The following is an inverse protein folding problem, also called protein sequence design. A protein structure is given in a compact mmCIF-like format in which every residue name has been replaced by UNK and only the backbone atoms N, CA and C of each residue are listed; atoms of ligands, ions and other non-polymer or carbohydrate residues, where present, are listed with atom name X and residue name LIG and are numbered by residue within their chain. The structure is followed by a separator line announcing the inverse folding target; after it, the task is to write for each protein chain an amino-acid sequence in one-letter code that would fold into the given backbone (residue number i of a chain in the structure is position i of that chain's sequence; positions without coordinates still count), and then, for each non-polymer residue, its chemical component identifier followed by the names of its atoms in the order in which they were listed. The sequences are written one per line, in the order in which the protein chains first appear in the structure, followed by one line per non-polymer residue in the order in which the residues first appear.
data_IF_272993896029
#
_entry.id   IF_272993896029
#
_cell.length_a   1.000
_cell.length_b   1.000
_cell.length_c   1.000
_cell.angle_alpha   90.00
_cell.angle_beta   90.00
_cell.angle_gamma   90.00
#
_symmetry.space_group_name_H-M   'P 1'
#
loop_
_entity.id
_entity.type
_entity.pdbx_description
1 polymer ?
#
# COMPACT_ATOMS: atom_id res chain seq x y z
N UNK A 1 -0.28 -15.04 7.01
CA UNK A 1 -1.01 -15.28 7.60
C UNK A 1 -2.54 -14.05 8.98
N UNK A 2 -2.09 -14.38 9.77
CA UNK A 2 -3.04 -13.49 10.91
C UNK A 2 -2.25 -12.07 10.95
N UNK A 3 -1.61 -11.07 10.38
CA UNK A 3 -1.27 -10.24 10.28
C UNK A 3 -2.57 -9.71 9.22
N UNK A 4 -3.66 -10.42 8.07
CA UNK A 4 -3.94 -10.18 7.31
C UNK A 4 -5.04 -10.26 6.80
N UNK A 5 -5.36 -11.59 7.64
CA UNK A 5 -6.98 -12.55 7.71
C UNK A 5 -6.48 -12.61 9.34
N UNK A 6 -7.72 -12.04 10.07
CA UNK A 6 -7.45 -12.40 11.30
C UNK A 6 -7.75 -13.58 12.64
N UNK A 7 -8.87 -13.95 11.63
CA UNK A 7 -9.52 -15.77 11.98
C UNK A 7 -9.72 -16.56 10.96
N UNK A 8 -9.31 -17.47 10.88
CA UNK A 8 -9.14 -18.48 9.64
C UNK A 8 -9.87 -19.84 10.66
N UNK A 9 -10.90 -20.56 10.78
CA UNK A 9 -11.74 -21.66 11.43
C UNK A 9 -11.60 -22.57 10.16
N UNK A 10 -11.53 -23.57 9.80
CA UNK A 10 -11.36 -24.43 9.20
C UNK A 10 -11.85 -25.92 10.26
N UNK A 11 -12.99 -26.78 9.41
CA UNK A 11 -13.44 -28.08 9.91
C UNK A 11 -13.36 -29.15 8.76
N UNK A 12 -12.45 -30.43 9.04
CA UNK A 12 -11.78 -30.22 10.65
C UNK A 12 -10.23 -29.49 10.33
N UNK A 13 -10.22 -29.28 11.36
CA UNK A 13 -8.86 -28.55 12.03
C UNK A 13 -7.55 -28.53 11.65
N UNK A 14 -7.44 -30.03 11.08
CA UNK A 14 -6.20 -30.35 10.80
C UNK A 14 -6.09 -29.91 9.28
N UNK A 15 -6.88 -29.53 8.72
CA UNK A 15 -6.71 -28.96 7.35
C UNK A 15 -5.49 -27.61 7.42
N UNK A 16 -5.60 -26.90 8.37
CA UNK A 16 -4.79 -25.45 8.19
C UNK A 16 -3.55 -25.96 8.46
N UNK A 17 -2.77 -27.28 9.15
CA UNK A 17 -1.33 -27.55 8.72
C UNK A 17 -0.72 -28.03 7.27
N UNK A 18 -1.60 -28.51 6.17
CA UNK A 18 -1.54 -28.18 5.04
C UNK A 18 -1.58 -27.20 4.41
N UNK A 19 -2.05 -26.10 4.83
CA UNK A 19 -2.07 -24.78 4.31
C UNK A 19 -0.49 -24.11 4.54
N UNK A 20 -0.51 -24.19 5.90
CA UNK A 20 0.37 -23.28 6.06
C UNK A 20 1.88 -24.36 5.47
N UNK A 21 2.08 -25.70 5.43
CA UNK A 21 3.10 -26.44 5.04
C UNK A 21 2.93 -26.25 3.28
N UNK A 22 1.46 -25.91 2.37
CA UNK A 22 2.03 -25.54 1.16
C UNK A 22 2.15 -24.00 0.77
N UNK A 23 1.82 -23.02 1.40
CA UNK A 23 2.85 -21.58 1.83
C UNK A 23 4.28 -21.86 1.36
N UNK A 24 5.05 -23.02 2.32
CA UNK A 24 6.28 -22.75 2.08
C UNK A 24 7.32 -23.15 0.58
N UNK A 25 6.56 -23.49 -0.47
CA UNK A 25 6.69 -24.15 -1.46
C UNK A 25 6.54 -23.22 -2.62
N UNK A 26 5.99 -21.74 -2.25
CA UNK A 26 5.83 -20.96 -3.13
C UNK A 26 7.23 -20.41 -3.29
N UNK A 27 8.10 -19.98 -3.74
CA UNK A 27 9.30 -19.60 -4.37
C UNK A 27 9.18 -18.16 -3.73
N UNK A 28 10.31 -17.53 -3.06
CA UNK A 28 10.53 -16.40 -2.58
C UNK A 28 10.60 -15.58 -3.81
N UNK A 29 9.81 -15.01 -4.86
CA UNK A 29 9.69 -14.81 -6.26
C UNK A 29 10.01 -13.12 -5.47
N UNK A 30 11.30 -12.46 -6.12
CA UNK A 30 11.42 -10.86 -5.78
C UNK A 30 10.08 -10.28 -6.03
N UNK A 31 9.52 -9.42 -4.69
CA UNK A 31 8.23 -9.22 -4.87
C UNK A 31 7.59 -8.15 -5.61
N UNK A 32 8.73 -7.51 -6.29
CA UNK A 32 8.09 -6.79 -7.20
C UNK A 32 9.61 -5.46 -7.22
N UNK A 33 9.84 -4.63 -7.68
CA UNK A 33 10.46 -3.06 -7.82
C UNK A 33 9.11 -2.70 -6.24
N UNK A 34 9.93 -1.75 -5.10
CA UNK A 34 9.53 -1.11 -4.19
C UNK A 34 8.31 -1.94 -3.38
N UNK A 35 9.09 -3.25 -3.24
CA UNK A 35 8.23 -4.37 -2.47
C UNK A 35 6.76 -4.52 -3.43
N UNK A 36 6.85 -4.86 -4.16
CA UNK A 36 5.66 -5.10 -5.48
C UNK A 36 4.49 -4.14 -5.11
N UNK A 37 4.84 -3.26 -5.02
CA UNK A 37 3.95 -1.53 -4.96
C UNK A 37 2.84 -2.25 -5.86
N UNK A 38 3.30 -1.91 -6.94
CA UNK A 38 2.25 -1.87 -8.27
C UNK A 38 1.30 -2.66 -8.64
N UNK A 39 2.08 -4.30 -7.72
CA UNK A 39 0.80 -5.05 -7.71
C UNK A 39 0.20 -5.07 -6.69
N UNK A 40 0.10 -4.43 -5.22
CA UNK A 40 -0.79 -4.33 -4.17
C UNK A 40 -1.55 -2.65 -4.77
N UNK A 41 -1.49 -1.95 -5.53
CA UNK A 41 -2.06 -1.05 -6.40
C UNK A 41 -3.23 -1.32 -6.74
N UNK A 42 -2.81 -2.42 -8.11
CA UNK A 42 -3.94 -2.48 -8.71
C UNK A 42 -4.79 -3.73 -7.73
N UNK A 43 -4.28 -4.67 -6.95
CA UNK A 43 -5.32 -5.27 -6.05
C UNK A 43 -6.05 -3.88 -5.18
N UNK A 44 -5.85 -3.20 -4.89
CA UNK A 44 -6.47 -1.92 -4.44
C UNK A 44 -7.28 -0.78 -4.76
N UNK A 45 -6.72 -1.05 -6.67
CA UNK A 45 -8.04 -0.04 -7.32
C UNK A 45 -8.90 -1.07 -7.44
N UNK A 46 -8.84 -2.45 -7.56
CA UNK A 46 -10.12 -3.33 -7.54
C UNK A 46 -10.84 -3.22 -6.09
N UNK A 47 -10.13 -3.81 -5.24
CA UNK A 47 -10.93 -3.08 -3.97
C UNK A 47 -11.78 -1.89 -3.70
N UNK A 48 -11.05 -0.59 -4.49
CA UNK A 48 -11.91 0.23 -4.12
C UNK A 48 -12.72 0.61 -5.68
N UNK A 49 -13.02 -0.05 -6.60
CA UNK A 49 -13.82 0.02 -7.87
C UNK A 49 -12.96 1.44 -8.49
N UNK A 50 -11.62 1.61 -8.50
CA UNK A 50 -10.85 2.72 -9.12
C UNK A 50 -10.18 2.57 -9.79
N UNK A 51 -9.83 3.33 -10.91
CA UNK A 51 -9.06 2.60 -12.22
C UNK A 51 -7.80 2.78 -12.03
N UNK A 52 -7.16 1.62 -12.91
CA UNK A 52 -5.61 1.57 -12.45
C UNK A 52 -4.81 2.56 -13.41
N UNK A 53 -4.17 3.24 -12.48
CA UNK A 53 -3.17 4.45 -13.99
C UNK A 53 -1.94 3.60 -13.82
N UNK A 54 -1.35 3.39 -14.91
CA UNK A 54 -0.22 3.07 -15.46
C UNK A 54 1.06 4.04 -14.79
N UNK A 55 0.66 5.30 -15.20
CA UNK A 55 1.61 6.21 -14.50
C UNK A 55 1.83 6.10 -13.25
N UNK A 56 1.10 6.18 -12.19
CA UNK A 56 1.55 5.78 -10.86
C UNK A 56 2.38 4.44 -10.73
N UNK A 57 2.41 3.25 -11.27
CA UNK A 57 3.00 1.97 -11.07
C UNK A 57 4.20 2.56 -12.07
N UNK A 58 4.69 2.64 -13.05
CA UNK A 58 5.57 3.53 -14.02
C UNK A 58 6.50 4.28 -12.81
N UNK A 59 5.97 5.09 -12.36
CA UNK A 59 6.63 6.18 -11.15
C UNK A 59 7.50 5.60 -10.45
N UNK A 60 6.66 4.29 -9.88
CA UNK A 60 7.59 3.67 -8.40
C UNK A 60 7.96 2.43 -9.22
N UNK A 61 7.78 1.95 -9.55
CA UNK A 61 8.61 1.04 -10.74
C UNK A 61 9.81 1.49 -11.05
N UNK A 62 10.00 2.69 -11.70
CA UNK A 62 11.13 3.27 -12.19
C UNK A 62 11.83 4.50 -11.39
N UNK A 63 11.26 5.50 -11.52
CA UNK A 63 11.63 6.64 -10.19
C UNK A 63 11.71 6.59 -9.05
N UNK A 64 10.62 5.73 -8.57
CA UNK A 64 11.14 5.63 -6.47
C UNK A 64 12.34 4.27 -6.72
N UNK A 65 12.18 3.29 -7.55
CA UNK A 65 13.17 2.67 -7.45
C UNK A 65 14.38 3.31 -7.65
N UNK A 66 14.94 3.77 -8.69
CA UNK A 66 16.31 3.99 -9.47
C UNK A 66 16.57 4.95 -8.12
N UNK A 67 15.88 5.91 -7.27
CA UNK A 67 16.16 6.60 -6.56
C UNK A 67 16.74 5.70 -5.09
N UNK A 68 16.25 4.34 -5.21
CA UNK A 68 16.20 3.58 -3.71
C UNK A 68 15.31 4.65 -2.62
N UNK A 69 14.25 5.05 -3.16
CA UNK A 69 13.36 6.47 -2.19
C UNK A 69 12.47 5.15 -1.16
N UNK A 70 12.26 5.93 -0.50
CA UNK A 70 11.83 4.97 1.13
C UNK A 70 10.77 5.77 1.55
N UNK A 71 10.64 6.78 1.09
CA UNK A 71 9.41 8.18 1.39
C UNK A 71 8.75 8.01 0.31
N UNK A 72 7.21 7.50 0.67
CA UNK A 72 6.33 8.05 -0.76
C UNK A 72 5.39 9.32 -0.11
N UNK A 73 5.65 10.55 -1.58
CA UNK A 73 5.16 11.72 -1.22
C UNK A 73 3.76 11.73 -2.33
N UNK A 74 2.97 11.93 -1.53
CA UNK A 74 1.20 11.79 -2.22
C UNK A 74 0.92 13.44 -3.09
N UNK A 75 2.33 14.07 -3.02
CA UNK A 75 1.94 15.10 -4.14
C UNK A 75 2.59 14.96 -5.20
N UNK A 76 3.80 13.79 -5.58
CA UNK A 76 4.29 13.22 -6.82
C UNK A 76 2.88 12.66 -7.71
N UNK A 77 2.09 12.55 -6.93
CA UNK A 77 0.46 12.56 -7.69
C UNK A 77 -0.58 13.69 -7.76
N UNK A 78 -0.08 14.84 -7.61
CA UNK A 78 -0.95 16.05 -7.54
C UNK A 78 -2.01 16.31 -8.55
N UNK A 79 -1.41 15.74 -9.86
CA UNK A 79 -1.82 16.01 -11.44
C UNK A 79 -3.22 14.88 -11.15
N UNK A 80 -3.38 14.05 -10.61
CA UNK A 80 -4.45 12.78 -10.49
C UNK A 80 -5.38 13.48 -9.85
N UNK A 81 -6.91 12.87 -9.92
CA UNK A 81 -7.86 13.36 -9.43
C UNK A 81 -7.79 12.92 -7.96
N UNK A 82 -8.02 13.65 -6.82
CA UNK A 82 -7.84 13.78 -5.44
C UNK A 82 -8.35 12.33 -4.68
N UNK A 83 -9.60 11.17 -5.47
CA UNK A 83 -10.08 10.00 -5.34
C UNK A 83 -8.75 9.07 -5.56
N UNK A 84 -7.96 9.57 -6.54
CA UNK A 84 -7.43 8.18 -6.89
C UNK A 84 -6.19 7.90 -6.26
N UNK A 85 -5.65 8.77 -5.23
CA UNK A 85 -4.98 8.81 -3.33
C UNK A 85 -5.35 7.96 -2.97
N UNK A 86 -6.70 7.49 -2.81
CA UNK A 86 -6.89 6.76 -1.84
C UNK A 86 -6.31 5.19 -2.46
N UNK A 87 -6.69 4.64 -3.18
CA UNK A 87 -5.84 3.33 -3.99
C UNK A 87 -4.03 3.46 -3.47
N UNK A 88 -3.85 4.04 -3.52
CA UNK A 88 -2.30 4.41 -3.74
C UNK A 88 -1.69 4.27 -2.44
N UNK A 89 -2.87 5.14 -1.51
CA UNK A 89 -2.69 5.45 0.11
C UNK A 89 -2.54 3.54 0.43
N UNK A 90 -3.55 2.88 -0.02
CA UNK A 90 -3.91 1.84 0.27
C UNK A 90 -2.88 0.58 -0.33
N UNK A 91 -2.14 0.48 -1.17
CA UNK A 91 -1.31 0.30 -1.31
C UNK A 91 -0.03 -0.25 -0.28
N UNK A 92 -0.10 0.78 0.62
CA UNK A 92 0.99 0.84 2.08
C UNK A 92 0.70 0.48 2.75
N UNK A 93 -0.76 -0.45 2.80
CA UNK A 93 -1.11 -1.22 3.93
C UNK A 93 -0.45 -2.39 4.48
N UNK A 94 0.15 -3.15 3.57
CA UNK A 94 0.97 -4.20 3.70
C UNK A 94 2.51 -4.47 3.07
N UNK A 95 2.78 -3.11 2.34
CA UNK A 95 4.07 -2.60 2.13
C UNK A 95 5.13 -2.99 2.66
N UNK A 96 6.21 -3.43 2.34
CA UNK A 96 7.44 -3.37 2.81
C UNK A 96 8.70 -2.88 2.69
N UNK A 97 8.42 -1.76 1.53
CA UNK A 97 9.98 -0.79 0.53
C UNK A 97 9.28 0.10 1.71
N UNK A 98 8.27 0.98 1.79
CA UNK A 98 7.72 1.82 2.19
C UNK A 98 8.23 2.73 3.45
N UNK A 99 9.23 3.15 4.47
CA UNK A 99 9.12 3.26 5.94
C UNK A 99 8.33 4.95 6.16
N UNK A 100 8.21 5.92 5.01
CA UNK A 100 7.61 7.35 5.13
C UNK A 100 6.74 7.82 4.35
N UNK A 101 5.69 8.16 5.42
CA UNK A 101 4.71 9.12 3.64
C UNK A 101 4.71 10.40 4.21
N UNK A 102 4.82 10.95 3.42
CA UNK A 102 4.03 12.51 2.59
C UNK A 102 2.94 12.87 2.22
N UNK A 103 2.47 13.82 3.09
CA UNK A 103 1.76 15.05 2.59
C UNK A 103 1.77 15.91 2.62
N UNK A 104 2.14 16.86 1.77
CA UNK A 104 2.83 18.55 2.47
C UNK A 104 2.10 19.28 1.44
N UNK A 105 1.81 20.61 1.56
CA UNK A 105 1.67 21.38 0.83
C UNK A 105 0.15 21.00 -0.46
N UNK A 106 -0.64 20.34 -0.42
CA UNK A 106 -1.79 19.53 -0.47
C UNK A 106 -2.88 19.71 -0.26
N UNK A 107 -4.16 19.31 -0.54
CA UNK A 107 -5.39 19.21 0.25
C UNK A 107 -5.75 17.67 -0.09
N UNK A 108 -6.02 17.00 1.18
CA UNK A 108 -6.61 15.70 1.39
C UNK A 108 -8.00 15.85 1.51
N UNK A 109 -8.63 14.72 1.29
CA UNK A 109 -10.42 14.58 1.49
C UNK A 109 -10.34 13.86 2.69
N UNK A 110 -11.53 13.90 3.39
CA UNK A 110 -11.53 12.77 4.29
C UNK A 110 -11.65 11.80 4.01
N UNK A 111 -11.81 10.99 2.38
CA UNK A 111 -11.52 9.71 2.62
C UNK A 111 -9.72 9.15 2.13
N UNK A 112 -9.01 9.86 1.91
CA UNK A 112 -7.64 10.07 1.49
C UNK A 112 -7.38 9.77 3.39
N UNK A 113 -7.55 10.82 4.17
CA UNK A 113 -7.16 11.26 5.23
C UNK A 113 -7.44 9.76 6.42
N UNK A 114 -8.99 8.80 6.37
CA UNK A 114 -9.10 8.04 6.73
C UNK A 114 -8.43 6.76 6.33
N UNK A 115 -7.96 6.69 4.77
CA UNK A 115 -7.13 5.56 4.40
C UNK A 115 -5.65 5.99 4.95
N UNK A 116 -4.70 6.87 4.71
CA UNK A 116 -3.57 7.20 6.20
C UNK A 116 -4.12 6.43 7.63
N UNK A 117 -4.69 7.14 8.25
CA UNK A 117 -5.05 6.54 9.71
C UNK A 117 -5.28 5.08 9.63
N UNK A 118 -5.48 4.40 8.45
CA UNK A 118 -6.03 2.96 8.58
C UNK A 118 -4.44 2.41 8.40
N UNK A 119 -3.59 2.90 7.28
CA UNK A 119 -2.81 2.52 6.77
C UNK A 119 -1.58 2.55 8.39
N UNK A 120 -1.40 3.78 9.31
CA UNK A 120 -0.64 3.77 9.97
C UNK A 120 -1.13 2.74 11.12
N UNK A 121 -2.41 2.49 11.15
CA UNK A 121 -3.08 1.28 12.21
C UNK A 121 -2.50 0.07 12.14
N UNK A 122 -2.21 -0.49 10.16
CA UNK A 122 -1.88 -1.34 10.19
C UNK A 122 -0.73 -2.24 9.47
N UNK A 123 -0.16 -1.21 8.79
CA UNK A 123 1.47 -1.46 9.15
C UNK A 123 2.30 -1.86 9.66
N UNK A 124 3.28 -2.41 9.24
CA UNK A 124 4.73 -3.24 10.16
C UNK A 124 5.78 -1.96 9.52
N UNK A 125 5.89 -1.07 8.35
CA UNK A 125 6.77 -0.82 7.72
C UNK A 125 6.75 1.15 7.74
N UNK A 126 6.31 0.95 7.63
CA UNK A 126 5.76 3.29 8.06
C UNK A 126 6.49 3.28 9.42
N UNK A 127 6.99 3.85 9.14
CA UNK A 127 7.99 4.44 10.78
C UNK A 127 7.75 5.95 11.06
N UNK A 128 7.74 6.73 9.69
CA UNK A 128 7.46 8.37 9.28
C UNK A 128 6.43 9.05 8.76
N UNK A 129 5.39 9.78 9.46
CA UNK A 129 4.57 10.34 8.91
C UNK A 129 4.46 11.85 8.84
N UNK A 130 4.26 12.14 7.76
CA UNK A 130 4.65 13.89 7.63
C UNK A 130 3.21 14.53 6.86
N UNK A 131 2.86 15.49 7.58
CA UNK A 131 1.44 16.02 7.35
C UNK A 131 1.72 17.55 7.70
N UNK A 132 2.14 18.17 6.68
CA UNK A 132 2.24 19.86 6.67
C UNK A 132 1.36 20.69 5.83
N UNK A 133 0.87 21.97 6.04
CA UNK A 133 0.33 22.95 5.15
C UNK A 133 -0.96 22.15 4.15
N UNK A 134 -1.34 21.17 5.53
CA UNK A 134 -2.55 20.19 4.57
C UNK A 134 -4.14 21.32 4.66
N UNK A 135 -4.69 22.00 3.56
CA UNK A 135 -5.48 22.60 3.44
C UNK A 135 -7.09 21.81 3.86
N UNK A 136 -6.84 21.26 4.92
CA UNK A 136 -7.86 20.65 5.76
C UNK A 136 -8.89 21.44 6.10
N UNK A 137 -10.35 21.08 5.64
CA UNK A 137 -11.16 22.11 6.09
C UNK A 137 -12.12 21.60 7.18
#
# INVERSE_FOLDING_TARGET
FRHIIRKVDVVPAKRIQQLHEGECGCDKRSVGPCGGFSTQYACMCDYHGMPYRDEVSWDVDTIYLSHDTRELSLRDFDHLDQKDLVPIISALEYNTWFTKLRASGMKLTHESLERILHVMKKSLSIEELYLDNLAVK
#
